data_IF_620618210432
#
_entry.id   IF_620618210432
#
_cell.length_a   1.000
_cell.length_b   1.000
_cell.length_c   1.000
_cell.angle_alpha   90.00
_cell.angle_beta   90.00
_cell.angle_gamma   90.00
#
_symmetry.space_group_name_H-M   'P 1'
#
loop_
_entity.id
_entity.type
_entity.pdbx_description
1 polymer ?
#
# COMPACT_ATOMS: atom_id res chain seq x y z
N UNK A 1 11.67 -4.94 -15.41
CA UNK A 1 11.11 -4.23 -16.07
C UNK A 1 12.38 -4.04 -17.63
N UNK A 2 13.31 -4.63 -17.71
CA UNK A 2 14.53 -4.40 -18.33
C UNK A 2 14.33 -6.29 -19.25
N UNK A 3 13.94 -6.79 -18.30
CA UNK A 3 13.51 -8.24 -19.16
C UNK A 3 12.83 -8.13 -20.51
N UNK A 4 11.64 -7.79 -19.84
CA UNK A 4 10.36 -7.31 -21.24
C UNK A 4 10.82 -6.45 -22.47
N UNK A 5 11.43 -5.64 -22.25
CA UNK A 5 11.94 -4.68 -23.44
C UNK A 5 12.94 -5.14 -24.20
N UNK A 6 13.56 -6.12 -23.51
CA UNK A 6 14.93 -7.12 -24.13
C UNK A 6 14.23 -8.04 -25.57
N UNK A 7 12.76 -8.83 -24.71
CA UNK A 7 12.10 -9.90 -25.20
C UNK A 7 11.54 -9.28 -26.52
N UNK A 8 10.74 -8.28 -26.05
CA UNK A 8 10.09 -7.18 -27.53
C UNK A 8 11.26 -7.12 -28.43
N UNK A 9 11.88 -6.76 -27.78
CA UNK A 9 12.96 -6.53 -29.14
C UNK A 9 13.59 -7.73 -29.86
N UNK A 10 13.78 -8.55 -29.34
CA UNK A 10 14.04 -9.88 -29.74
C UNK A 10 13.09 -10.58 -31.01
N UNK A 11 11.31 -10.59 -30.36
CA UNK A 11 10.85 -11.09 -31.59
C UNK A 11 10.42 -9.80 -32.57
N UNK A 12 10.62 -8.52 -32.37
CA UNK A 12 10.54 -7.63 -33.27
C UNK A 12 11.76 -7.58 -34.70
N UNK A 13 12.94 -8.20 -33.95
CA UNK A 13 13.90 -8.55 -34.97
C UNK A 13 14.29 -9.73 -35.77
N UNK A 14 13.25 -10.84 -35.43
CA UNK A 14 12.59 -12.12 -36.24
C UNK A 14 11.91 -12.04 -36.78
N UNK A 15 10.93 -10.65 -36.57
CA UNK A 15 9.97 -10.99 -37.25
C UNK A 15 9.87 -9.97 -38.68
N UNK A 16 11.12 -8.94 -38.51
CA UNK A 16 11.45 -8.09 -40.06
C UNK A 16 12.09 -9.19 -40.85
N UNK A 17 12.62 -9.90 -40.42
CA UNK A 17 13.60 -11.08 -41.17
C UNK A 17 12.53 -11.82 -42.18
N UNK A 18 11.59 -12.15 -41.70
CA UNK A 18 10.60 -13.06 -42.59
C UNK A 18 9.77 -12.01 -43.38
N UNK A 19 9.66 -10.99 -43.30
CA UNK A 19 8.90 -10.02 -44.32
C UNK A 19 9.62 -9.83 -45.52
N UNK A 20 10.88 -9.71 -45.84
CA UNK A 20 11.81 -10.07 -46.94
C UNK A 20 11.72 -10.90 -47.62
N UNK A 21 11.22 -12.31 -47.09
CA UNK A 21 10.93 -13.54 -47.63
C UNK A 21 9.92 -13.63 -48.60
N UNK A 22 8.75 -13.10 -48.60
CA UNK A 22 7.32 -12.94 -49.22
C UNK A 22 7.42 -12.42 -50.30
N UNK A 23 6.63 -13.45 -51.43
CA UNK A 23 6.66 -13.22 -52.48
C UNK A 23 5.72 -11.72 -52.92
N UNK A 24 6.39 -10.18 -53.99
CA UNK A 24 6.41 -9.47 -54.20
C UNK A 24 4.82 -9.28 -54.55
N UNK A 25 4.24 -10.33 -54.62
CA UNK A 25 2.44 -10.16 -55.30
C UNK A 25 1.18 -10.61 -54.59
N UNK A 26 1.50 -10.52 -53.05
CA UNK A 26 0.58 -10.55 -51.71
C UNK A 26 -0.40 -9.41 -51.92
N UNK A 27 -1.88 -9.41 -52.05
CA UNK A 27 -2.43 -8.46 -51.72
C UNK A 27 -1.95 -7.71 -50.59
N UNK A 28 -1.60 -6.43 -50.48
CA UNK A 28 -1.37 -5.75 -49.70
C UNK A 28 -2.14 -5.45 -48.94
N UNK A 29 -3.54 -5.60 -49.24
CA UNK A 29 -4.80 -4.69 -48.44
C UNK A 29 -5.14 -5.32 -47.39
N UNK A 30 -5.16 -7.17 -47.49
CA UNK A 30 -5.43 -7.58 -46.75
C UNK A 30 -5.04 -8.02 -45.37
N UNK A 31 -3.35 -8.06 -45.70
CA UNK A 31 -2.32 -8.32 -44.80
C UNK A 31 -2.33 -7.15 -43.81
N UNK A 32 -2.58 -6.15 -44.53
CA UNK A 32 -2.06 -4.71 -43.49
C UNK A 32 -3.29 -4.32 -42.49
N UNK A 33 -4.69 -4.98 -42.66
CA UNK A 33 -5.95 -4.81 -41.64
C UNK A 33 -6.07 -6.01 -40.49
N UNK A 34 -5.01 -7.25 -40.98
CA UNK A 34 -4.68 -8.29 -39.90
C UNK A 34 -3.84 -7.72 -39.42
N UNK A 35 -2.27 -6.77 -39.62
CA UNK A 35 -1.54 -6.85 -39.17
C UNK A 35 -2.02 -5.38 -38.07
N UNK A 36 -2.84 -4.47 -38.52
CA UNK A 36 -3.39 -3.32 -37.52
C UNK A 36 -4.24 -4.02 -36.74
N UNK A 37 -5.11 -5.22 -37.09
CA UNK A 37 -5.54 -5.73 -35.50
C UNK A 37 -5.02 -6.05 -34.39
N UNK A 38 -4.10 -6.71 -35.18
CA UNK A 38 -2.87 -7.53 -34.35
C UNK A 38 -1.74 -6.32 -33.36
N UNK A 39 -1.75 -5.23 -33.75
CA UNK A 39 -0.83 -4.47 -33.13
C UNK A 39 -2.35 -3.78 -32.45
N UNK A 40 -3.46 -3.59 -32.75
CA UNK A 40 -4.01 -2.86 -31.64
C UNK A 40 -4.59 -3.90 -30.45
N UNK A 41 -4.91 -4.90 -30.94
CA UNK A 41 -4.79 -5.93 -29.76
C UNK A 41 -3.84 -6.22 -29.01
N UNK A 42 -2.80 -6.13 -29.38
CA UNK A 42 -1.45 -6.04 -28.47
C UNK A 42 -1.41 -4.40 -27.36
N UNK A 43 -1.95 -3.45 -27.99
CA UNK A 43 -2.20 -2.09 -27.56
C UNK A 43 -2.99 -2.45 -26.13
N UNK A 44 -4.25 -2.97 -26.23
CA UNK A 44 -5.61 -3.26 -25.54
C UNK A 44 -4.78 -4.21 -24.19
N UNK A 45 -3.89 -4.81 -24.55
CA UNK A 45 -3.11 -6.04 -23.10
C UNK A 45 -2.52 -5.33 -21.77
N UNK A 46 -2.18 -4.18 -22.01
CA UNK A 46 -1.46 -3.32 -21.08
C UNK A 46 -1.48 -2.58 -20.30
N UNK A 47 -3.48 -2.70 -19.65
CA UNK A 47 -3.85 -2.17 -18.42
C UNK A 47 -3.71 -3.20 -17.50
N UNK A 48 -2.79 -4.18 -17.06
CA UNK A 48 -3.10 -4.92 -15.82
C UNK A 48 -2.47 -3.70 -14.78
N UNK A 49 -3.05 -2.97 -13.98
CA UNK A 49 -2.57 -2.81 -13.23
C UNK A 49 -2.10 -3.64 -11.95
N UNK A 50 -0.87 -3.61 -11.68
CA UNK A 50 -0.43 -4.26 -10.81
C UNK A 50 -1.22 -3.64 -9.29
N UNK A 51 -1.25 -4.47 -8.67
CA UNK A 51 -2.00 -4.07 -7.21
C UNK A 51 -0.98 -3.49 -6.52
N UNK A 52 -0.45 -2.63 -5.96
CA UNK A 52 0.64 -2.34 -4.97
C UNK A 52 0.16 -2.93 -3.74
N UNK A 53 1.68 -2.93 -3.32
CA UNK A 53 1.84 -4.31 -1.86
C UNK A 53 1.02 -3.58 -0.93
N UNK A 54 0.44 -1.92 -0.65
CA UNK A 54 -0.66 -1.14 0.21
C UNK A 54 -2.17 -1.99 -0.28
N UNK A 55 -2.50 -2.43 -1.56
CA UNK A 55 -3.77 -2.85 -2.07
C UNK A 55 -3.71 -4.31 -2.04
N UNK A 56 -2.85 -4.74 -2.03
CA UNK A 56 -2.56 -6.56 -1.54
C UNK A 56 -2.83 -6.51 -0.32
N UNK A 57 -1.85 -5.98 0.89
CA UNK A 57 -2.17 -5.82 2.03
C UNK A 57 -3.44 -5.89 2.65
N UNK A 58 -4.30 -4.16 2.13
CA UNK A 58 -5.29 -4.05 2.38
C UNK A 58 -6.55 -4.95 2.06
N UNK A 59 -6.46 -5.56 1.36
CA UNK A 59 -7.14 -6.71 0.28
C UNK A 59 -7.39 -8.20 1.39
N UNK A 60 -6.05 -8.49 2.33
CA UNK A 60 -5.70 -9.64 2.76
C UNK A 60 -6.08 -9.49 4.24
N UNK A 61 -5.81 -8.33 4.80
CA UNK A 61 -6.18 -8.09 5.91
C UNK A 61 -7.82 -7.95 6.21
N UNK A 62 -7.90 -7.00 5.28
CA UNK A 62 -10.05 -6.15 5.24
C UNK A 62 -9.59 -4.98 5.47
N UNK A 63 -8.57 -4.15 5.63
CA UNK A 63 -8.14 -3.02 5.90
C UNK A 63 -8.34 -1.87 4.09
N UNK A 64 -9.02 -0.89 4.55
CA UNK A 64 -9.10 -0.04 3.31
C UNK A 64 -7.44 0.43 2.80
N UNK A 65 -7.43 -0.15 1.78
CA UNK A 65 -5.90 0.25 1.08
C UNK A 65 -5.46 1.70 1.63
N UNK A 66 -5.98 2.79 1.58
CA UNK A 66 -6.29 3.96 1.39
C UNK A 66 -5.56 4.66 3.32
N UNK A 67 -6.25 3.32 3.79
CA UNK A 67 -6.19 4.12 5.31
C UNK A 67 -4.47 3.61 5.70
N UNK A 68 -4.04 2.42 4.99
CA UNK A 68 -2.50 2.12 4.87
C UNK A 68 -1.74 2.88 4.17
N UNK A 69 -2.47 3.40 3.17
CA UNK A 69 -1.22 5.06 2.82
C UNK A 69 -0.92 5.97 3.67
N UNK A 70 -2.25 6.13 4.24
CA UNK A 70 -2.43 7.86 5.08
C UNK A 70 -1.46 7.28 6.30
N UNK A 71 -1.17 5.87 6.74
CA UNK A 71 -0.26 5.43 7.90
C UNK A 71 0.44 5.81 7.16
N UNK A 72 1.12 4.90 6.46
CA UNK A 72 2.32 5.29 5.86
C UNK A 72 3.18 6.55 5.40
N UNK A 73 2.13 7.74 4.88
CA UNK A 73 2.74 9.06 5.03
C UNK A 73 2.56 9.17 6.03
N UNK A 74 2.18 9.57 7.02
CA UNK A 74 2.25 10.37 8.49
C UNK A 74 3.62 9.56 9.02
N UNK A 75 3.83 8.21 8.79
CA UNK A 75 4.93 7.58 9.65
C UNK A 75 6.06 7.92 8.85
N UNK A 76 6.46 8.06 7.66
CA UNK A 76 7.63 8.15 6.88
C UNK A 76 7.65 8.93 5.39
N UNK A 77 6.30 9.74 4.95
CA UNK A 77 6.08 9.92 4.11
C UNK A 77 6.65 9.24 2.86
N UNK A 78 6.29 7.97 2.75
CA UNK A 78 6.53 6.84 2.38
C UNK A 78 7.90 6.32 2.05
N UNK A 79 8.71 6.93 2.95
CA UNK A 79 10.30 6.55 2.82
C UNK A 79 10.58 4.98 3.22
N UNK A 80 10.93 4.04 1.75
CA UNK A 80 11.23 2.42 2.48
C UNK A 80 11.93 2.67 3.27
N UNK A 81 13.27 2.82 3.91
CA UNK A 81 14.63 2.98 4.33
C UNK A 81 14.24 3.96 5.35
N UNK A 82 13.47 4.39 6.17
CA UNK A 82 12.82 5.15 6.89
C UNK A 82 13.66 4.75 8.44
N UNK A 83 13.94 5.89 9.02
CA UNK A 83 14.36 4.94 10.94
C UNK A 83 13.85 6.29 11.50
N UNK A 84 13.08 6.34 12.56
CA UNK A 84 12.22 7.16 13.15
C UNK A 84 12.67 6.90 14.91
N UNK A 85 13.86 7.49 15.11
CA UNK A 85 14.28 7.34 16.87
C UNK A 85 12.77 7.88 18.05
N UNK A 86 12.67 6.91 18.51
CA UNK A 86 11.71 7.00 19.97
C UNK A 86 12.27 6.55 21.29
N UNK A 87 12.73 7.86 22.06
CA UNK A 87 13.25 7.40 22.95
C UNK A 87 12.85 6.66 24.19
N UNK A 88 11.49 6.23 24.13
CA UNK A 88 10.91 5.15 25.01
C UNK A 88 11.28 3.79 24.52
N UNK A 89 11.11 3.73 23.22
CA UNK A 89 10.72 2.39 22.79
C UNK A 89 11.76 1.55 21.33
N UNK A 90 12.54 2.34 21.32
CA UNK A 90 13.55 2.36 21.06
C UNK A 90 13.64 2.86 19.34
N UNK A 91 12.93 2.45 18.17
CA UNK A 91 12.88 3.23 16.64
C UNK A 91 11.81 2.34 15.83
N UNK A 92 11.11 2.71 15.01
CA UNK A 92 10.45 2.44 13.82
C UNK A 92 11.33 2.50 12.72
N UNK A 93 10.71 1.37 12.25
CA UNK A 93 12.01 1.09 10.29
C UNK A 93 10.86 1.10 9.56
N UNK A 94 11.46 1.84 8.68
CA UNK A 94 10.63 1.84 7.07
C UNK A 94 8.84 2.20 6.75
N UNK A 95 8.80 2.13 6.01
CA UNK A 95 7.17 2.85 5.36
C UNK A 95 6.46 3.18 6.68
N UNK A 96 5.75 1.97 7.61
CA UNK A 96 4.91 1.86 8.41
C UNK A 96 5.55 2.24 9.82
N UNK A 97 6.81 2.76 10.17
CA UNK A 97 7.43 2.55 11.21
C UNK A 97 7.61 1.61 12.06
N UNK A 98 7.72 0.19 11.59
CA UNK A 98 7.66 -1.02 12.36
C UNK A 98 8.11 -0.71 13.73
N UNK A 99 8.01 -0.61 15.10
CA UNK A 99 8.73 -0.34 16.40
C UNK A 99 9.47 -1.32 16.59
N UNK A 100 10.48 -1.37 16.66
CA UNK A 100 11.66 -2.26 17.44
C UNK A 100 11.57 -3.41 18.37
N UNK A 101 10.45 -2.91 19.47
CA UNK A 101 9.97 -4.17 20.26
C UNK A 101 9.16 -5.21 19.96
N UNK A 102 8.85 -5.08 18.65
CA UNK A 102 8.20 -6.27 17.98
C UNK A 102 9.51 -7.00 17.31
N UNK A 103 10.58 -6.64 17.02
CA UNK A 103 11.37 -7.55 16.12
C UNK A 103 11.85 -9.20 16.78
N UNK A 104 11.91 -9.44 18.10
CA UNK A 104 11.52 -10.50 18.43
C UNK A 104 10.50 -11.44 18.09
N UNK A 105 9.50 -11.42 18.17
CA UNK A 105 8.12 -11.45 17.63
C UNK A 105 8.84 -11.97 15.64
N UNK A 106 8.84 -10.71 15.58
CA UNK A 106 9.05 -11.23 13.80
C UNK A 106 10.10 -11.96 13.54
N UNK A 107 11.14 -11.91 14.32
CA UNK A 107 12.19 -12.66 14.50
C UNK A 107 11.39 -14.05 14.28
N UNK A 108 10.90 -14.66 14.98
CA UNK A 108 9.99 -15.59 14.76
C UNK A 108 9.56 -15.97 13.02
N UNK A 109 9.38 -15.22 12.56
CA UNK A 109 8.78 -15.72 10.97
C UNK A 109 9.14 -15.20 10.25
N UNK A 110 10.83 -14.85 10.62
CA UNK A 110 11.74 -15.05 9.31
C UNK A 110 11.77 -13.25 9.16
N UNK A 111 11.26 -12.64 9.06
CA UNK A 111 11.26 -10.57 9.63
C UNK A 111 12.39 -10.52 9.97
N UNK A 112 13.59 -9.42 9.47
CA UNK A 112 14.56 -9.11 10.16
C UNK A 112 14.09 -7.37 10.02
N UNK A 113 14.35 -6.87 11.07
CA UNK A 113 15.18 -5.03 11.21
C UNK A 113 15.35 -5.18 9.15
N UNK A 114 15.95 -5.84 8.96
CA UNK A 114 16.82 -4.85 7.41
C UNK A 114 15.43 -5.36 6.13
N UNK A 115 14.95 -6.21 6.16
CA UNK A 115 13.83 -6.90 5.79
C UNK A 115 12.85 -5.37 5.56
N UNK A 116 12.58 -4.86 6.73
CA UNK A 116 11.98 -4.14 7.19
C UNK A 116 12.00 -2.64 6.59
N UNK A 117 13.47 -2.74 6.49
CA UNK A 117 13.93 -1.10 5.90
C UNK A 117 14.14 -1.05 4.33
N UNK A 118 14.19 -2.41 3.48
CA UNK A 118 14.87 -2.68 2.15
C UNK A 118 13.43 -3.25 1.54
N UNK A 119 12.35 -4.08 1.76
CA UNK A 119 11.52 -4.63 1.84
C UNK A 119 10.13 -3.79 1.50
N UNK A 120 9.51 -2.78 0.58
CA UNK A 120 8.42 -2.35 0.91
C UNK A 120 7.50 -2.97 1.09
N UNK A 121 6.93 -4.25 0.60
CA UNK A 121 6.24 -5.05 1.02
C UNK A 121 6.14 -5.72 2.18
N UNK A 122 7.20 -6.06 2.37
CA UNK A 122 7.12 -6.82 3.80
C UNK A 122 6.88 -5.56 4.85
N UNK A 123 7.48 -4.46 4.48
CA UNK A 123 6.78 -3.29 5.52
C UNK A 123 5.38 -3.41 5.84
N UNK A 124 5.24 -3.12 4.73
CA UNK A 124 3.46 -2.50 5.03
C UNK A 124 2.90 -3.86 5.29
N UNK A 125 2.73 -5.00 5.07
CA UNK A 125 2.21 -6.23 5.19
C UNK A 125 2.53 -6.47 7.01
N UNK A 126 3.87 -6.32 7.45
CA UNK A 126 4.04 -6.00 8.87
C UNK A 126 3.32 -5.16 9.40
N UNK A 127 2.88 -3.67 8.94
CA UNK A 127 2.17 -2.79 9.35
C UNK A 127 0.79 -2.78 9.28
N UNK A 128 0.44 -3.17 8.55
CA UNK A 128 -1.02 -3.80 8.27
C UNK A 128 -1.92 -4.58 9.10
N UNK A 129 -1.00 -6.00 9.68
CA UNK A 129 -1.16 -7.01 10.74
C UNK A 129 -1.08 -6.21 11.71
N UNK A 130 -0.33 -5.05 12.41
CA UNK A 130 -0.49 -4.65 13.82
C UNK A 130 -1.64 -3.77 13.89
N UNK A 131 -1.60 -3.25 12.83
CA UNK A 131 -3.37 -2.63 12.83
C UNK A 131 -4.57 -3.31 12.63
N UNK A 132 -4.49 -4.63 12.16
CA UNK A 132 -5.09 -5.78 12.46
C UNK A 132 -5.76 -6.48 13.64
N UNK A 133 -4.59 -6.21 14.50
CA UNK A 133 -4.60 -6.41 15.80
C UNK A 133 -5.26 -5.95 16.48
N UNK A 134 -5.15 -4.45 16.33
CA UNK A 134 -5.92 -3.00 16.53
C UNK A 134 -7.32 -3.47 16.86
N UNK A 135 -7.46 -3.57 15.45
CA UNK A 135 -9.03 -3.73 14.80
C UNK A 135 -9.81 -5.01 15.59
N UNK A 136 -8.96 -6.03 15.67
CA UNK A 136 -9.70 -7.12 16.55
C UNK A 136 -10.16 -6.90 17.72
N UNK A 137 -8.96 -5.92 18.57
CA UNK A 137 -9.26 -6.09 19.77
C UNK A 137 -9.87 -4.84 20.38
N UNK A 138 -10.60 -4.28 19.04
CA UNK A 138 -11.08 -2.83 19.44
C UNK A 138 -12.19 -2.02 18.61
N UNK A 139 -12.15 -3.55 17.27
CA UNK A 139 -13.39 -3.03 16.39
C UNK A 139 -12.77 -2.20 15.27
N UNK A 140 -13.54 -1.90 14.01
CA UNK A 140 -13.05 -1.43 13.08
C UNK A 140 -13.87 0.06 13.95
N UNK A 141 -12.40 1.02 14.31
CA UNK A 141 -12.66 2.44 14.74
C UNK A 141 -11.22 3.16 14.85
N UNK A 142 -11.78 4.64 14.85
CA UNK A 142 -10.12 5.49 14.66
C UNK A 142 -9.98 5.41 15.91
N UNK A 143 -10.36 5.07 17.04
CA UNK A 143 -9.48 4.58 18.73
C UNK A 143 -8.78 3.24 17.95
N UNK A 144 -9.33 2.35 17.34
CA UNK A 144 -7.94 1.30 17.13
C UNK A 144 -6.96 1.28 15.91
N UNK A 145 -7.01 3.11 15.14
CA UNK A 145 -6.61 3.17 14.12
C UNK A 145 -5.17 3.75 15.28
N UNK A 146 -5.57 5.02 16.15
CA UNK A 146 -5.20 5.49 17.50
C UNK A 146 -4.11 4.66 18.21
N UNK A 147 -4.24 3.67 18.40
CA UNK A 147 -3.35 2.68 19.07
C UNK A 147 -2.86 1.97 18.55
N UNK A 148 -2.24 2.08 16.91
CA UNK A 148 -1.38 2.03 16.25
C UNK A 148 -0.18 2.51 16.66
N UNK A 149 -0.08 3.27 16.95
CA UNK A 149 0.88 4.52 17.15
C UNK A 149 0.43 5.11 19.35
N UNK A 150 0.15 4.70 19.81
CA UNK A 150 0.00 5.33 21.65
C UNK A 150 -0.84 3.53 22.20
N UNK A 151 -0.30 2.78 21.56
CA UNK A 151 -1.02 1.58 21.79
C UNK A 151 -2.18 1.14 22.72
N UNK A 152 -2.36 0.34 23.96
CA UNK A 152 -3.80 0.08 24.20
C UNK A 152 -3.87 0.18 26.09
N UNK A 153 -2.62 0.81 26.36
CA UNK A 153 -2.72 1.72 27.88
C UNK A 153 -3.93 2.25 28.20
N UNK A 154 -4.74 1.75 29.12
CA UNK A 154 -5.35 2.82 29.36
C UNK A 154 -5.34 3.61 30.19
N UNK A 155 -4.89 4.99 29.74
CA UNK A 155 -4.73 6.36 30.86
C UNK A 155 -5.11 7.95 29.72
N UNK A 156 -5.53 8.90 30.64
CA UNK A 156 -6.23 9.59 29.66
C UNK A 156 -4.75 10.39 28.53
N UNK A 157 -3.60 10.31 29.19
CA UNK A 157 -2.82 10.78 28.27
C UNK A 157 -2.45 9.44 26.90
N UNK A 158 -2.72 8.76 27.17
CA UNK A 158 -2.82 7.74 26.47
C UNK A 158 -3.92 7.82 25.40
N UNK A 159 -4.90 8.22 25.70
CA UNK A 159 -6.13 8.43 24.78
C UNK A 159 -6.17 9.58 24.07
N UNK A 160 -5.49 10.88 24.58
CA UNK A 160 -5.08 11.82 24.03
C UNK A 160 -4.82 11.62 22.52
N UNK A 161 -3.13 10.75 22.89
CA UNK A 161 -2.23 10.23 22.35
C UNK A 161 -2.93 10.09 20.69
N UNK A 162 -3.93 8.35 21.22
CA UNK A 162 -4.81 8.00 20.33
C UNK A 162 -5.90 8.93 19.25
N UNK A 163 -6.18 9.81 19.87
CA UNK A 163 -7.21 11.13 19.03
C UNK A 163 -6.29 11.55 18.32
N UNK A 164 -5.42 12.18 18.98
CA UNK A 164 -4.33 12.88 17.98
C UNK A 164 -3.50 12.55 16.69
N UNK A 165 -3.34 10.75 17.22
CA UNK A 165 -3.03 10.44 15.77
C UNK A 165 -3.86 9.92 14.89
N UNK A 166 -5.33 9.62 15.42
CA UNK A 166 -6.39 9.02 14.86
C UNK A 166 -6.87 10.25 14.16
N UNK A 167 -7.02 11.66 14.65
CA UNK A 167 -7.63 12.79 14.04
C UNK A 167 -6.35 13.21 12.36
N UNK A 168 -5.34 12.85 12.89
CA UNK A 168 -3.94 12.93 11.89
C UNK A 168 -4.15 12.10 10.42
N UNK A 169 -4.47 10.82 11.00
CA UNK A 169 -4.75 9.58 9.91
C UNK A 169 -5.66 10.12 8.82
N UNK A 170 -7.07 10.33 10.01
CA UNK A 170 -8.30 10.52 9.67
C UNK A 170 -7.99 11.78 8.31
N UNK A 171 -7.28 12.71 8.20
CA UNK A 171 -7.53 14.44 7.77
C UNK A 171 -6.32 13.39 6.59
N UNK A 172 -5.57 13.03 6.42
CA UNK A 172 -4.40 12.47 5.42
C UNK A 172 -5.50 11.21 4.40
N UNK A 173 -6.30 10.57 5.10
CA UNK A 173 -6.90 9.53 4.40
C UNK A 173 -8.33 9.81 3.60
N UNK A 174 -8.86 11.28 4.25
CA UNK A 174 -9.85 12.02 3.82
C UNK A 174 -8.94 12.92 2.48
N UNK A 175 -8.34 13.29 2.27
CA UNK A 175 -7.28 13.67 1.40
C UNK A 175 -7.47 12.94 0.34
N UNK A 176 -6.46 11.79 0.42
CA UNK A 176 -6.44 10.57 -0.20
C UNK A 176 -7.70 10.25 -1.02
N UNK A 177 -8.99 10.20 -0.38
CA UNK A 177 -10.22 9.50 -1.00
C UNK A 177 -10.72 10.53 -2.28
N UNK A 178 -10.47 11.87 -1.60
CA UNK A 178 -10.81 13.15 -1.97
C UNK A 178 -9.74 13.09 -3.87
N UNK A 179 -8.80 13.44 -3.62
CA UNK A 179 -7.57 12.79 -4.49
C UNK A 179 -8.39 12.01 -5.74
N UNK A 180 -9.18 10.95 -5.29
CA UNK A 180 -9.58 9.75 -6.06
C UNK A 180 -11.26 10.45 -6.26
N UNK A 181 -11.51 11.55 -6.17
CA UNK A 181 -12.98 11.64 -6.65
C UNK A 181 -13.76 10.86 -5.27
N UNK A 182 -13.68 10.19 -4.54
CA UNK A 182 -14.23 9.88 -3.23
C UNK A 182 -15.15 10.34 -2.43
N UNK A 183 -15.73 10.89 -2.36
CA UNK A 183 -16.73 11.42 -1.37
C UNK A 183 -16.82 10.85 -0.20
N UNK A 184 -16.03 10.88 1.34
CA UNK A 184 -16.59 10.35 2.65
C UNK A 184 -17.61 10.89 3.04
N UNK A 185 -18.79 9.90 3.76
CA UNK A 185 -19.90 10.86 4.53
C UNK A 185 -19.33 11.49 5.22
N UNK A 186 -20.22 13.09 5.67
CA UNK A 186 -19.23 13.83 6.18
C UNK A 186 -20.19 13.43 7.52
N UNK A 187 -18.87 12.94 8.80
CA UNK A 187 -19.13 12.52 9.98
C UNK A 187 -19.16 14.14 11.12
N UNK A 188 -20.43 14.35 11.71
CA UNK A 188 -20.35 15.63 11.99
C UNK A 188 -19.02 15.51 13.43
N UNK A 189 -19.03 13.91 13.99
CA UNK A 189 -17.69 14.27 14.84
C UNK A 189 -17.25 12.77 15.03
N UNK A 190 -16.12 12.42 14.02
CA UNK A 190 -15.83 10.96 13.99
C UNK A 190 -15.06 10.35 15.84
N UNK A 191 -14.80 11.42 16.23
CA UNK A 191 -13.84 11.31 18.08
C UNK A 191 -15.00 11.34 18.68
N UNK A 192 -16.18 11.65 18.94
CA UNK A 192 -16.83 11.96 19.75
C UNK A 192 -17.16 11.19 20.98
N UNK A 193 -17.45 9.85 20.11
CA UNK A 193 -17.46 8.63 20.80
C UNK A 193 -16.73 8.27 22.17
N UNK A 194 -15.27 8.44 21.58
CA UNK A 194 -14.04 8.27 22.33
C UNK A 194 -14.55 8.64 23.88
N UNK A 195 -14.71 10.22 24.45
CA UNK A 195 -15.28 10.26 25.70
C UNK A 195 -15.89 9.85 26.69
N UNK A 196 -17.02 9.17 25.86
CA UNK A 196 -18.04 8.91 26.75
C UNK A 196 -18.46 6.90 27.16
N UNK A 197 -17.26 6.15 27.26
CA UNK A 197 -16.80 4.90 27.09
C UNK A 197 -16.34 4.83 27.90
N UNK A 198 -15.78 6.06 29.32
CA UNK A 198 -14.97 5.94 29.93
C UNK A 198 -15.28 6.00 32.07
N UNK A 199 -16.16 7.14 31.45
CA UNK A 199 -17.23 7.41 32.97
C UNK A 199 -18.36 6.36 33.91
N UNK A 200 -17.71 4.63 33.74
CA UNK A 200 -17.85 3.70 34.29
C UNK A 200 -16.65 2.86 35.38
#
# INVERSE_FOLDING_TARGET
MVLLVVRTAILLSIKLEWVKLLPANYARGKIMHKWLLSVLLMLISTIVHAADCFDLAGRDYKIDPDLLRAISWKESHYRVNAIGINPVTGYGSGLMQVDSRHFNELARYGITPEHLTTDPCMNIYTGAYYLAIAFKKWGVSWEAVGAYNAGFRKSERQNQRRLAYASDIYRIYTGIKSSKGIQLPVSKKPFSKINSSQKN
#
